data_IF_144227419098
#
_entry.id   IF_144227419098
#
_cell.length_a   1.000
_cell.length_b   1.000
_cell.length_c   1.000
_cell.angle_alpha   90.00
_cell.angle_beta   90.00
_cell.angle_gamma   90.00
#
_symmetry.space_group_name_H-M   'P 1'
#
loop_
_entity.id
_entity.type
_entity.pdbx_description
1 polymer ?
#
# COMPACT_ATOMS: atom_id res chain seq x y z
N UNK A 1 18.04 -14.98 31.86
CA UNK A 1 18.47 -15.07 30.04
C UNK A 1 17.28 -15.15 29.42
N UNK A 2 16.66 -13.80 28.99
CA UNK A 2 15.43 -13.52 28.23
C UNK A 2 15.52 -14.92 26.91
N UNK A 3 14.83 -15.54 26.99
CA UNK A 3 14.84 -16.53 25.88
C UNK A 3 14.00 -15.41 25.29
N UNK A 4 14.73 -15.13 23.63
CA UNK A 4 14.33 -14.56 22.88
C UNK A 4 13.46 -15.58 21.63
N UNK A 5 12.24 -15.33 21.49
CA UNK A 5 11.25 -15.88 21.08
C UNK A 5 11.81 -15.52 20.15
N UNK A 6 12.85 -16.66 18.72
CA UNK A 6 13.18 -16.25 17.64
C UNK A 6 12.05 -16.82 16.35
N UNK A 7 11.09 -17.40 17.05
CA UNK A 7 10.12 -17.59 15.39
C UNK A 7 9.09 -16.15 14.89
N UNK A 8 9.29 -15.36 15.79
CA UNK A 8 8.75 -14.07 15.05
C UNK A 8 9.72 -13.01 14.63
N UNK A 9 9.51 -12.98 12.83
CA UNK A 9 10.19 -12.18 12.30
C UNK A 9 10.15 -10.92 12.59
N UNK A 10 11.44 -10.20 12.37
CA UNK A 10 10.56 -8.15 12.08
C UNK A 10 9.95 -8.27 10.37
N UNK A 11 9.57 -7.25 10.62
CA UNK A 11 8.70 -7.19 9.59
C UNK A 11 8.80 -5.60 9.67
N UNK A 12 9.62 -4.88 7.71
CA UNK A 12 9.66 -3.55 7.10
C UNK A 12 8.87 -3.82 5.96
N UNK A 13 7.52 -2.41 6.07
CA UNK A 13 7.19 -2.70 5.00
C UNK A 13 7.00 -1.26 4.16
N UNK A 14 7.62 -1.54 2.94
CA UNK A 14 8.00 -0.39 2.23
C UNK A 14 7.09 0.04 1.21
N UNK A 15 6.33 0.93 1.41
CA UNK A 15 5.19 1.19 0.07
C UNK A 15 5.55 2.69 -0.03
N UNK A 16 5.83 2.47 -1.89
CA UNK A 16 5.94 4.10 -3.02
C UNK A 16 4.42 4.76 -3.05
N UNK A 17 4.77 5.70 -3.44
CA UNK A 17 3.91 6.30 -3.63
C UNK A 17 3.83 6.11 -5.44
N UNK A 18 3.04 6.54 -6.15
CA UNK A 18 2.55 6.70 -7.56
C UNK A 18 3.73 6.43 -8.45
N UNK A 19 4.14 4.89 -8.22
CA UNK A 19 5.14 4.55 -8.66
C UNK A 19 4.61 3.16 -9.67
N UNK A 20 5.31 3.70 -10.74
CA UNK A 20 4.88 2.41 -11.93
C UNK A 20 5.34 1.55 -12.20
N UNK A 21 5.36 0.25 -12.31
CA UNK A 21 5.83 -0.92 -12.37
C UNK A 21 6.59 -0.76 -13.09
N UNK A 22 6.57 -0.77 -14.12
CA UNK A 22 8.12 -0.26 -15.10
C UNK A 22 9.32 0.98 -14.63
N UNK A 23 8.95 1.32 -13.40
CA UNK A 23 9.68 2.38 -13.08
C UNK A 23 11.22 1.57 -11.91
N UNK A 24 12.13 0.86 -12.67
CA UNK A 24 12.64 0.22 -11.68
C UNK A 24 13.78 -0.75 -12.72
N UNK A 25 14.99 -0.67 -12.24
CA UNK A 25 16.05 -1.41 -13.36
C UNK A 25 15.55 -2.90 -13.39
N UNK A 26 15.62 -3.18 -12.27
CA UNK A 26 14.81 -4.82 -12.26
C UNK A 26 13.48 -5.33 -12.86
N UNK A 27 13.19 -4.23 -13.33
CA UNK A 27 11.57 -4.40 -14.11
C UNK A 27 12.10 -4.19 -15.69
N UNK A 28 13.23 -4.09 -16.03
CA UNK A 28 13.76 -3.96 -17.71
C UNK A 28 13.98 -2.62 -18.08
N UNK A 29 13.77 -1.56 -17.36
CA UNK A 29 14.11 -0.34 -17.46
C UNK A 29 15.64 0.39 -17.45
N UNK A 30 16.16 0.19 -18.44
CA UNK A 30 17.55 0.64 -18.39
C UNK A 30 17.76 2.50 -18.69
N UNK A 31 16.23 3.06 -18.43
CA UNK A 31 16.82 4.52 -18.22
C UNK A 31 17.07 4.71 -16.83
N UNK A 32 16.46 3.60 -15.98
CA UNK A 32 16.88 3.97 -14.47
C UNK A 32 17.31 3.35 -13.71
N UNK A 33 18.56 4.25 -12.70
CA UNK A 33 19.20 3.29 -12.06
C UNK A 33 18.69 3.21 -10.44
N UNK A 34 18.27 1.91 -10.03
CA UNK A 34 17.95 1.27 -8.55
C UNK A 34 18.13 0.35 -8.07
N UNK A 35 19.50 0.27 -8.23
CA UNK A 35 20.71 -0.82 -7.37
C UNK A 35 19.89 -0.96 -5.66
N UNK A 36 19.66 -0.47 -5.10
CA UNK A 36 19.32 -1.11 -4.05
C UNK A 36 17.73 -2.18 -4.21
N UNK A 37 17.02 -1.32 -4.87
CA UNK A 37 15.59 -2.16 -5.35
C UNK A 37 16.01 -3.54 -6.22
N UNK A 38 16.96 -3.08 -7.20
CA UNK A 38 17.51 -4.44 -8.23
C UNK A 38 18.16 -5.58 -6.97
N UNK A 39 18.53 -5.04 -6.10
CA UNK A 39 19.77 -5.88 -5.24
C UNK A 39 18.22 -7.06 -4.73
N UNK A 40 17.52 -5.96 -4.28
CA UNK A 40 16.16 -6.60 -3.67
C UNK A 40 15.31 -8.08 -4.23
N UNK A 41 15.03 -7.64 -5.52
CA UNK A 41 15.05 -8.27 -6.23
C UNK A 41 15.65 -9.41 -7.14
N UNK A 42 17.25 -9.24 -7.10
CA UNK A 42 17.91 -10.60 -7.20
C UNK A 42 18.26 -11.50 -5.62
N UNK A 43 18.13 -10.93 -4.60
CA UNK A 43 18.30 -11.72 -3.14
C UNK A 43 16.53 -11.93 -2.41
N UNK A 44 15.78 -11.49 -3.12
CA UNK A 44 14.71 -11.93 -2.70
C UNK A 44 13.43 -12.52 -3.60
N UNK A 45 12.25 -11.94 -3.49
CA UNK A 45 11.04 -12.36 -4.54
C UNK A 45 10.67 -11.62 -5.32
N UNK A 46 10.80 -11.61 -6.51
CA UNK A 46 9.94 -10.52 -7.09
C UNK A 46 8.33 -11.13 -7.57
N UNK A 47 7.67 -10.61 -7.32
CA UNK A 47 6.01 -10.94 -7.60
C UNK A 47 5.92 -10.29 -9.03
N UNK A 48 5.51 -10.86 -10.42
CA UNK A 48 4.98 -10.07 -11.48
C UNK A 48 4.16 -9.74 -11.52
N UNK A 49 2.93 -10.54 -10.98
CA UNK A 49 1.92 -10.32 -11.00
C UNK A 49 1.18 -10.05 -9.46
N UNK A 50 0.97 -9.03 -9.03
CA UNK A 50 1.01 -8.51 -7.86
C UNK A 50 -0.05 -6.89 -7.80
N UNK A 51 -1.44 -7.04 -7.83
CA UNK A 51 -1.79 -6.02 -7.70
C UNK A 51 -2.93 -5.63 -6.56
N UNK A 52 -2.94 -4.01 -6.31
CA UNK A 52 -3.54 -3.77 -5.77
C UNK A 52 -4.97 -3.48 -5.97
N UNK A 53 -5.83 -3.65 -4.53
CA UNK A 53 -7.53 -3.69 -4.96
C UNK A 53 -8.18 -2.46 -5.24
N UNK A 54 -7.65 -1.40 -5.52
CA UNK A 54 -7.93 -0.53 -5.94
C UNK A 54 -6.50 0.59 -7.06
N UNK A 55 -6.54 0.84 -7.85
CA UNK A 55 -5.87 1.85 -8.32
C UNK A 55 -5.80 3.19 -8.16
N UNK A 56 -6.29 3.25 -6.68
CA UNK A 56 -6.32 4.69 -6.31
C UNK A 56 -5.55 4.79 -4.78
N UNK A 57 -4.81 5.73 -4.15
CA UNK A 57 -3.91 6.02 -3.94
C UNK A 57 -4.69 5.75 -2.24
N UNK A 58 -5.70 6.54 -1.91
CA UNK A 58 -6.80 6.24 -0.64
C UNK A 58 -7.11 5.07 -0.84
N UNK A 59 -7.53 4.21 -1.56
CA UNK A 59 -8.25 3.14 -1.10
C UNK A 59 -7.71 2.13 -1.01
N UNK A 60 -6.48 1.93 -2.03
CA UNK A 60 -4.94 1.02 -1.81
C UNK A 60 -4.59 0.97 -0.46
N UNK A 61 -4.35 2.29 0.18
CA UNK A 61 -3.80 2.42 1.24
C UNK A 61 -4.93 1.75 2.30
N UNK A 62 -6.04 2.25 2.47
CA UNK A 62 -6.82 1.56 2.96
C UNK A 62 -6.81 0.01 3.46
N UNK A 63 -7.08 -0.67 1.99
CA UNK A 63 -7.11 -2.10 2.05
C UNK A 63 -6.36 -2.59 2.85
N UNK A 64 -4.43 -1.57 2.40
CA UNK A 64 -3.74 -2.77 3.05
C UNK A 64 -3.40 -2.60 4.43
N UNK A 65 -4.04 -1.06 5.23
CA UNK A 65 -4.12 -1.02 6.78
C UNK A 65 -5.20 -2.13 6.92
N UNK A 66 -6.31 -2.36 6.65
CA UNK A 66 -7.48 -3.15 6.88
C UNK A 66 -7.83 -4.81 6.36
N UNK A 67 -6.74 -5.09 5.42
CA UNK A 67 -7.31 -6.35 4.88
C UNK A 67 -8.42 -6.67 4.31
N UNK A 68 -9.32 -5.30 4.11
CA UNK A 68 -10.54 -5.52 3.23
C UNK A 68 -10.40 -4.83 1.87
N UNK A 69 -11.27 -4.87 1.03
CA UNK A 69 -11.67 -4.00 -0.40
C UNK A 69 -12.22 -3.06 -0.05
N UNK A 70 -12.57 -2.04 -1.28
CA UNK A 70 -12.85 -0.90 -1.07
C UNK A 70 -14.46 -1.15 -0.86
N UNK A 71 -15.31 -1.85 -0.88
CA UNK A 71 -16.44 -2.17 -1.00
C UNK A 71 -16.85 -2.54 0.35
N UNK A 72 -15.80 -2.50 1.12
CA UNK A 72 -15.84 -3.36 2.98
C UNK A 72 -15.71 -2.52 3.47
N UNK A 73 -14.83 -1.64 3.53
CA UNK A 73 -13.64 -0.20 3.82
C UNK A 73 -14.55 1.05 4.01
N UNK A 74 -15.28 0.73 2.37
CA UNK A 74 -15.71 2.36 2.43
C UNK A 74 -15.30 3.28 1.81
N UNK A 75 -14.21 3.31 1.86
CA UNK A 75 -12.96 4.63 1.05
C UNK A 75 -13.13 3.91 -0.54
N UNK A 76 -13.96 4.37 -1.03
CA UNK A 76 -13.77 4.15 -2.74
C UNK A 76 -13.28 5.12 -3.60
N UNK A 77 -12.65 6.04 -3.42
CA UNK A 77 -12.42 7.29 -4.33
C UNK A 77 -10.97 8.33 -3.40
N UNK A 78 -10.32 9.10 -3.71
CA UNK A 78 -9.50 9.87 -3.00
C UNK A 78 -9.86 10.88 -2.14
N UNK A 79 -9.07 10.43 -1.12
CA UNK A 79 -9.51 11.51 0.18
C UNK A 79 -9.05 12.76 0.05
N UNK A 80 -9.89 13.87 -0.71
CA UNK A 80 -9.61 15.63 -0.56
C UNK A 80 -10.06 16.27 1.10
N UNK A 81 -9.12 16.72 1.08
CA UNK A 81 -8.99 17.93 2.36
C UNK A 81 -10.64 18.55 2.23
N UNK A 82 -11.38 18.17 3.32
CA UNK A 82 -12.57 19.09 3.52
C UNK A 82 -14.07 17.82 2.54
N UNK A 83 -13.55 17.02 1.54
CA UNK A 83 -14.81 16.36 1.26
C UNK A 83 -14.62 14.38 1.94
N UNK A 84 -14.62 14.38 2.92
CA UNK A 84 -14.67 13.44 3.93
C UNK A 84 -15.79 12.58 4.53
N UNK A 85 -17.05 12.89 3.24
CA UNK A 85 -17.98 12.42 4.05
C UNK A 85 -18.52 11.36 2.96
N UNK A 86 -18.49 9.97 3.55
CA UNK A 86 -18.88 8.98 2.96
C UNK A 86 -20.25 8.54 3.40
N UNK A 87 -21.40 8.22 2.88
CA UNK A 87 -22.23 7.21 3.52
C UNK A 87 -22.15 5.74 3.27
N UNK A 88 -22.24 5.03 4.30
CA UNK A 88 -22.17 3.61 4.17
C UNK A 88 -23.37 3.25 3.36
N UNK A 89 -23.51 2.02 2.92
CA UNK A 89 -24.49 0.85 2.58
C UNK A 89 -25.85 1.10 3.50
N UNK A 90 -25.73 0.97 5.04
CA UNK A 90 -26.89 1.08 5.93
C UNK A 90 -27.38 2.54 5.88
N UNK A 91 -26.43 3.61 5.28
CA UNK A 91 -27.01 5.25 5.42
C UNK A 91 -25.74 5.84 6.62
N UNK A 92 -25.22 5.74 7.27
CA UNK A 92 -24.29 5.90 8.16
C UNK A 92 -23.30 6.65 7.77
N UNK A 93 -23.27 8.40 8.38
CA UNK A 93 -22.28 8.98 7.51
C UNK A 93 -21.05 8.91 8.33
N UNK A 94 -19.70 8.15 7.80
CA UNK A 94 -18.89 8.38 7.82
C UNK A 94 -17.83 9.50 7.72
N UNK A 95 -17.39 10.06 9.06
CA UNK A 95 -16.46 11.48 8.82
C UNK A 95 -15.08 10.86 9.45
N UNK A 96 -14.06 10.90 7.82
CA UNK A 96 -12.51 10.57 8.19
C UNK A 96 -12.50 11.59 8.94
N UNK A 97 -11.26 11.60 10.07
CA UNK A 97 -10.57 12.11 11.06
C UNK A 97 -9.46 12.92 9.75
N UNK A 98 -9.34 13.87 9.36
CA UNK A 98 -8.08 14.79 9.14
C UNK A 98 -7.02 14.35 9.33
N UNK A 99 -5.90 13.30 8.88
CA UNK A 99 -4.46 13.09 9.59
C UNK A 99 -3.83 14.31 9.36
N UNK A 100 -3.21 14.49 11.05
CA UNK A 100 -2.66 15.60 10.81
C UNK A 100 -1.78 15.11 10.51
N UNK A 101 -0.81 15.81 9.54
CA UNK A 101 0.74 15.76 8.95
C UNK A 101 1.55 16.74 9.44
#
# INVERSE_FOLDING_TARGET
MANRNTDKPNILFILSDDQGAWAMGCAGNSELSTPNLDRLAETGIKFENFFCASPVCSPARASILTGEIPSQHGVQDFLRKGNSKFINTDGTEITYMEGRT
#
